data_IF_620093912513
#
_entry.id   IF_620093912513
#
_cell.length_a   1.000
_cell.length_b   1.000
_cell.length_c   1.000
_cell.angle_alpha   90.00
_cell.angle_beta   90.00
_cell.angle_gamma   90.00
#
_symmetry.space_group_name_H-M   'P 1'
#
loop_
_entity.id
_entity.type
_entity.pdbx_description
1 polymer ?
#
# COMPACT_ATOMS: atom_id res chain seq x y z
N UNK A 1 26.42 -32.50 -4.48
CA UNK A 1 27.01 -31.17 -3.84
C UNK A 1 25.86 -29.78 -3.35
N UNK A 2 25.31 -29.91 -2.16
CA UNK A 2 24.10 -29.75 -1.45
C UNK A 2 24.90 -28.54 -0.62
N UNK A 3 24.62 -27.43 -0.86
CA UNK A 3 24.98 -26.15 0.35
C UNK A 3 25.86 -24.92 -0.33
N UNK A 4 25.36 -24.29 -1.55
CA UNK A 4 26.11 -22.98 -2.29
C UNK A 4 25.06 -21.85 -2.95
N UNK A 5 23.62 -21.80 -2.65
CA UNK A 5 22.59 -21.27 -2.80
C UNK A 5 22.52 -19.99 -2.05
N UNK A 6 22.83 -18.70 -2.68
CA UNK A 6 22.99 -17.55 -2.05
C UNK A 6 21.55 -17.19 -1.88
N UNK A 7 20.55 -17.22 -0.74
CA UNK A 7 19.10 -16.60 -0.35
C UNK A 7 19.43 -15.30 -0.11
N UNK A 8 19.27 -14.17 -1.06
CA UNK A 8 18.48 -12.81 -0.68
C UNK A 8 17.52 -12.62 0.22
N UNK A 9 16.99 -11.38 1.25
CA UNK A 9 16.01 -11.26 1.42
C UNK A 9 16.26 -9.45 1.92
N UNK A 10 15.38 -8.55 1.02
CA UNK A 10 15.16 -7.25 0.71
C UNK A 10 14.99 -6.88 2.42
N UNK A 11 15.54 -6.35 3.32
CA UNK A 11 14.95 -5.98 4.39
C UNK A 11 15.39 -4.41 4.88
N UNK A 12 14.66 -3.81 5.09
CA UNK A 12 14.12 -2.42 5.35
C UNK A 12 13.86 -2.78 7.05
N UNK A 13 13.74 -3.66 8.01
CA UNK A 13 12.95 -3.60 9.20
C UNK A 13 11.50 -3.40 9.38
N UNK A 14 10.52 -2.90 8.49
CA UNK A 14 9.66 -3.21 8.47
C UNK A 14 8.62 -4.46 8.69
N UNK A 15 7.45 -4.37 8.93
CA UNK A 15 6.57 -5.48 9.32
C UNK A 15 6.62 -6.32 8.22
N UNK A 16 6.43 -6.28 6.92
CA UNK A 16 6.58 -7.17 6.12
C UNK A 16 7.77 -7.45 5.27
N UNK A 17 8.88 -6.90 5.96
CA UNK A 17 10.04 -7.35 5.56
C UNK A 17 10.73 -8.57 6.73
N UNK A 18 10.12 -8.23 7.47
CA UNK A 18 10.41 -9.81 8.89
C UNK A 18 9.29 -10.79 8.58
N UNK A 19 7.99 -9.90 8.21
CA UNK A 19 7.83 -11.57 7.63
C UNK A 19 7.91 -12.02 6.59
N UNK A 20 8.56 -11.83 5.45
CA UNK A 20 9.53 -12.15 4.36
C UNK A 20 10.75 -12.78 4.64
N UNK A 21 11.50 -12.07 5.83
CA UNK A 21 12.64 -13.18 6.38
C UNK A 21 12.36 -14.35 7.22
N UNK A 22 10.83 -14.40 7.76
CA UNK A 22 10.60 -15.43 9.09
C UNK A 22 9.93 -16.72 7.40
N UNK A 23 9.29 -16.23 6.63
CA UNK A 23 8.85 -16.94 5.76
C UNK A 23 10.05 -17.89 5.28
N UNK A 24 11.07 -17.03 4.86
CA UNK A 24 11.99 -17.66 3.85
C UNK A 24 12.84 -18.51 5.05
N UNK A 25 13.23 -18.18 6.33
CA UNK A 25 14.00 -19.03 7.02
C UNK A 25 13.34 -20.24 7.48
N UNK A 26 11.68 -20.39 6.94
CA UNK A 26 10.81 -21.62 7.23
C UNK A 26 10.83 -22.69 6.05
N UNK A 27 11.19 -21.69 5.15
CA UNK A 27 10.28 -22.97 4.38
C UNK A 27 11.44 -22.69 3.04
N UNK A 28 12.16 -21.89 2.59
CA UNK A 28 13.21 -21.88 1.67
C UNK A 28 14.37 -21.81 1.79
N UNK A 29 14.92 -21.29 3.46
CA UNK A 29 16.90 -21.73 3.51
C UNK A 29 16.34 -23.04 4.13
N UNK A 30 17.68 -23.58 3.61
CA UNK A 30 18.22 -24.87 4.24
C UNK A 30 19.92 -25.39 4.38
N UNK A 31 19.86 -26.58 5.39
CA UNK A 31 21.32 -26.09 5.44
C UNK A 31 22.07 -26.33 4.40
N UNK A 32 23.47 -25.38 4.83
CA UNK A 32 24.29 -25.22 4.10
C UNK A 32 23.90 -24.08 2.75
N UNK A 33 22.89 -23.33 3.32
CA UNK A 33 22.40 -22.09 2.49
C UNK A 33 23.31 -20.97 3.02
N UNK A 34 23.63 -19.97 2.22
CA UNK A 34 23.89 -18.45 2.72
C UNK A 34 23.08 -17.44 2.35
N UNK A 35 22.27 -17.01 3.73
CA UNK A 35 21.63 -15.86 3.75
C UNK A 35 22.26 -14.73 3.77
N UNK A 36 21.81 -13.90 2.56
CA UNK A 36 21.90 -12.16 2.31
C UNK A 36 20.79 -11.17 2.23
N UNK A 37 20.85 -10.41 3.83
CA UNK A 37 20.39 -9.50 3.88
C UNK A 37 20.46 -8.29 2.88
N UNK A 38 19.77 -7.31 2.11
CA UNK A 38 20.01 -6.58 1.05
C UNK A 38 19.24 -5.45 2.30
N UNK A 39 19.93 -4.79 2.43
CA UNK A 39 19.51 -3.43 3.28
C UNK A 39 19.68 -2.27 2.36
N UNK A 40 18.68 -1.34 1.90
CA UNK A 40 18.76 0.31 1.60
C UNK A 40 18.72 1.22 2.25
N UNK A 41 19.63 2.03 2.57
CA UNK A 41 18.76 3.25 3.46
C UNK A 41 19.05 4.47 2.45
N UNK A 42 18.11 5.56 2.85
CA UNK A 42 17.61 6.59 1.92
C UNK A 42 18.85 7.60 2.34
N UNK A 43 19.79 7.94 2.87
CA UNK A 43 20.82 8.75 3.04
C UNK A 43 22.12 8.03 3.45
N UNK A 44 23.03 9.25 2.51
CA UNK A 44 24.54 8.52 2.92
C UNK A 44 24.56 9.19 4.71
N UNK A 45 25.23 8.36 5.21
CA UNK A 45 25.35 8.92 6.70
C UNK A 45 26.57 10.20 6.59
N UNK A 46 26.25 11.72 6.67
CA UNK A 46 27.55 12.40 6.99
C UNK A 46 28.31 12.50 8.03
N UNK A 47 29.23 11.23 8.11
CA UNK A 47 30.00 11.39 9.04
C UNK A 47 31.79 11.45 7.42
N UNK A 48 32.56 11.91 7.87
CA UNK A 48 33.36 12.19 6.52
C UNK A 48 34.34 10.71 5.81
N UNK A 49 34.26 9.62 7.35
CA UNK A 49 34.78 8.24 6.74
C UNK A 49 34.03 7.74 5.37
N UNK A 50 33.04 7.95 5.27
CA UNK A 50 32.68 7.51 3.94
C UNK A 50 32.90 7.79 2.84
N UNK A 51 33.72 9.31 2.43
CA UNK A 51 34.50 9.90 1.96
C UNK A 51 35.69 9.03 1.18
N UNK A 52 36.46 8.35 2.85
CA UNK A 52 37.50 7.86 2.50
C UNK A 52 37.32 6.44 1.68
N UNK A 53 36.19 5.85 2.14
CA UNK A 53 35.82 4.20 1.79
C UNK A 53 35.67 4.31 -0.15
N UNK A 54 34.67 5.72 -0.12
CA UNK A 54 34.77 5.48 -1.74
C UNK A 54 35.99 5.48 -2.61
N UNK A 55 37.37 6.26 -2.00
CA UNK A 55 38.79 6.41 -2.66
C UNK A 55 39.45 5.26 -2.38
N UNK A 56 39.21 4.71 -2.33
CA UNK A 56 40.26 3.26 -1.82
C UNK A 56 39.57 2.12 -2.67
N UNK A 57 39.66 1.93 -4.09
CA UNK A 57 39.21 0.78 -4.93
C UNK A 57 39.77 -0.91 -4.32
N UNK A 58 39.62 -0.77 -3.22
CA UNK A 58 40.02 -2.29 -2.68
C UNK A 58 38.78 -2.60 -1.64
N UNK A 59 37.72 -1.84 -1.20
CA UNK A 59 36.83 -2.84 -0.70
C UNK A 59 35.73 -3.01 -1.83
N UNK A 60 35.78 -4.05 -2.36
CA UNK A 60 34.53 -5.07 -2.67
C UNK A 60 33.35 -4.78 -1.18
N UNK A 61 32.32 -3.71 -1.33
CA UNK A 61 31.72 -3.43 -0.15
C UNK A 61 31.06 -4.27 0.61
N UNK A 62 31.62 -4.78 1.88
CA UNK A 62 31.92 -5.82 2.72
C UNK A 62 30.70 -6.13 2.92
N UNK A 63 30.49 -7.70 3.05
CA UNK A 63 29.31 -8.33 3.41
C UNK A 63 29.69 -8.14 4.88
N UNK A 64 28.49 -7.63 6.03
CA UNK A 64 28.27 -7.28 6.92
C UNK A 64 28.22 -8.62 7.73
N UNK A 65 28.91 -9.93 8.92
CA UNK A 65 28.30 -11.14 9.38
C UNK A 65 27.46 -10.66 10.41
N UNK A 66 26.73 -11.81 11.40
CA UNK A 66 25.91 -11.40 12.24
C UNK A 66 26.42 -11.33 13.27
N UNK A 67 27.19 -11.52 13.54
CA UNK A 67 27.78 -11.03 14.97
C UNK A 67 28.01 -9.58 14.82
N UNK A 68 28.18 -8.70 13.58
CA UNK A 68 28.36 -7.41 13.92
C UNK A 68 27.20 -6.47 13.38
N UNK A 69 26.31 -7.13 13.19
CA UNK A 69 24.41 -6.44 12.79
C UNK A 69 24.10 -6.86 14.56
N UNK A 70 24.50 -7.67 15.11
CA UNK A 70 24.11 -7.59 16.33
C UNK A 70 24.77 -6.85 17.58
N UNK A 71 26.18 -6.16 17.07
CA UNK A 71 26.54 -5.36 18.04
C UNK A 71 25.70 -3.56 17.73
N UNK A 72 25.61 -3.47 18.46
CA UNK A 72 24.61 -1.72 18.38
C UNK A 72 25.47 -0.41 18.51
N UNK A 73 26.76 -0.67 18.27
CA UNK A 73 27.82 0.36 17.74
C UNK A 73 28.04 0.25 16.78
N UNK A 74 28.34 -1.09 16.29
CA UNK A 74 28.40 -1.08 14.37
C UNK A 74 27.80 -0.60 13.94
N UNK A 75 26.35 -1.13 14.09
CA UNK A 75 24.89 -1.33 13.43
C UNK A 75 24.77 0.18 13.73
N UNK A 76 24.76 0.97 14.57
CA UNK A 76 25.14 2.67 14.52
C UNK A 76 25.75 3.21 13.45
N UNK A 77 26.90 2.77 13.42
CA UNK A 77 28.31 3.17 12.07
C UNK A 77 27.23 3.49 10.91
N UNK A 78 26.13 2.38 10.36
CA UNK A 78 25.97 2.00 9.65
C UNK A 78 24.65 2.04 9.28
N UNK A 79 24.25 3.47 10.09
CA UNK A 79 22.75 3.46 10.17
C UNK A 79 21.09 2.38 9.63
N UNK A 80 21.61 1.59 10.76
CA UNK A 80 21.18 0.37 10.72
C UNK A 80 20.12 0.34 12.35
N UNK A 81 18.99 -0.36 12.50
CA UNK A 81 18.31 0.17 13.39
C UNK A 81 18.32 -1.62 13.55
N UNK A 82 18.69 -1.43 14.34
CA UNK A 82 18.67 -3.17 15.89
C UNK A 82 16.97 -2.99 16.05
N UNK A 83 17.25 -4.56 15.65
CA UNK A 83 15.69 -5.08 15.20
C UNK A 83 15.74 -6.44 16.20
N UNK A 84 15.57 -6.40 17.43
CA UNK A 84 15.58 -7.56 17.70
C UNK A 84 15.10 -8.84 17.55
N UNK A 85 13.79 -8.52 16.99
CA UNK A 85 13.25 -9.91 16.48
C UNK A 85 13.70 -10.22 15.15
N UNK A 86 14.34 -9.63 14.40
CA UNK A 86 14.67 -10.14 13.35
C UNK A 86 16.13 -10.37 13.59
N UNK A 87 17.03 -9.95 14.75
CA UNK A 87 18.29 -11.00 15.05
C UNK A 87 17.84 -12.00 15.84
N UNK A 88 16.55 -12.04 16.45
CA UNK A 88 16.12 -13.44 17.31
C UNK A 88 15.86 -13.94 16.00
N UNK A 89 15.19 -13.97 15.22
CA UNK A 89 15.13 -15.28 14.01
C UNK A 89 16.10 -15.95 13.46
N UNK A 90 17.14 -14.18 13.25
CA UNK A 90 18.41 -14.99 12.11
C UNK A 90 19.10 -16.03 13.23
N UNK A 91 19.53 -15.36 14.42
CA UNK A 91 20.33 -16.32 15.07
C UNK A 91 19.69 -17.49 15.21
N UNK A 92 18.58 -18.21 15.47
CA UNK A 92 18.04 -18.97 15.50
C UNK A 92 18.18 -19.66 14.26
N UNK A 93 18.00 -19.14 13.29
CA UNK A 93 18.16 -19.42 12.03
C UNK A 93 19.77 -20.30 11.65
N UNK A 94 20.42 -19.14 11.93
CA UNK A 94 22.01 -19.88 11.67
C UNK A 94 22.73 -21.01 12.83
N UNK A 95 22.10 -20.83 13.93
CA UNK A 95 21.87 -22.11 14.93
C UNK A 95 21.30 -23.34 14.57
N UNK A 96 20.14 -23.34 13.73
CA UNK A 96 19.33 -24.53 13.41
C UNK A 96 20.14 -24.94 11.97
N UNK A 97 20.14 -24.73 10.88
CA UNK A 97 20.08 -24.53 10.00
C UNK A 97 22.22 -24.72 9.86
N UNK A 98 23.17 -24.40 10.24
CA UNK A 98 24.42 -23.88 9.93
C UNK A 98 24.48 -22.92 8.74
N UNK A 99 23.86 -22.38 8.92
CA UNK A 99 23.28 -20.99 7.42
C UNK A 99 24.46 -19.75 7.85
N UNK A 100 25.24 -18.86 7.23
CA UNK A 100 26.00 -18.34 7.15
C UNK A 100 25.26 -16.87 6.84
N UNK A 101 25.02 -16.31 7.61
CA UNK A 101 24.41 -14.87 7.45
C UNK A 101 25.46 -13.71 7.65
N UNK A 102 24.97 -13.14 6.37
CA UNK A 102 25.61 -11.70 5.85
C UNK A 102 24.89 -10.92 5.47
N UNK A 103 25.15 -9.23 5.74
CA UNK A 103 24.18 -8.49 5.07
C UNK A 103 24.99 -7.21 4.17
N UNK A 104 24.26 -7.22 3.27
CA UNK A 104 24.75 -5.92 2.02
C UNK A 104 23.82 -5.22 2.66
N UNK A 105 25.18 -3.74 2.44
CA UNK A 105 24.14 -2.26 2.73
C UNK A 105 23.95 -1.36 1.16
N UNK A 106 22.73 -0.67 0.92
CA UNK A 106 23.50 -0.14 -0.26
C UNK A 106 22.73 1.21 0.08
N UNK A 107 23.13 2.43 -0.66
CA UNK A 107 22.20 4.01 -0.46
C UNK A 107 22.04 4.66 -1.85
N UNK A 108 20.93 5.26 -1.30
CA UNK A 108 19.97 5.51 -2.56
C UNK A 108 18.39 4.87 -2.68
N UNK A 109 17.57 5.33 -3.55
CA UNK A 109 16.62 4.46 -4.22
C UNK A 109 16.73 3.03 -4.26
N UNK A 110 15.78 2.69 -2.94
CA UNK A 110 15.19 1.13 -2.99
C UNK A 110 15.16 0.31 -4.42
N UNK A 111 14.58 1.50 -5.16
CA UNK A 111 14.21 -0.05 -6.61
C UNK A 111 15.41 -0.05 -7.14
N UNK A 112 15.94 0.69 -7.11
CA UNK A 112 17.42 1.01 -8.52
C UNK A 112 18.73 -0.22 -7.64
N UNK A 113 18.78 0.48 -6.01
CA UNK A 113 19.64 -1.00 -5.17
C UNK A 113 19.72 -1.92 -5.17
N UNK A 114 18.14 -2.59 -5.09
CA UNK A 114 17.60 -3.91 -5.15
C UNK A 114 18.13 -4.93 -6.68
N UNK A 115 17.69 -3.94 -7.79
CA UNK A 115 18.31 -3.69 -9.17
C UNK A 115 19.21 -4.71 -9.12
N UNK A 116 20.59 -3.48 -8.43
CA UNK A 116 21.91 -3.49 -8.16
C UNK A 116 22.54 -4.63 -7.51
N UNK A 117 21.87 -4.96 -6.61
CA UNK A 117 22.19 -6.20 -5.65
C UNK A 117 22.27 -7.23 -6.05
N UNK A 118 20.97 -7.68 -7.22
CA UNK A 118 21.08 -8.54 -8.26
C UNK A 118 22.20 -9.05 -8.94
N UNK A 119 22.31 -7.95 -9.86
CA UNK A 119 23.17 -7.86 -10.69
C UNK A 119 25.10 -8.24 -10.04
N UNK A 120 24.94 -7.84 -8.78
CA UNK A 120 26.30 -7.64 -8.21
C UNK A 120 26.60 -8.81 -6.95
N UNK A 121 24.95 -9.50 -6.91
CA UNK A 121 25.15 -10.71 -5.80
C UNK A 121 24.85 -11.29 -6.63
N UNK A 122 25.52 -12.98 -6.90
CA UNK A 122 24.75 -13.84 -7.61
C UNK A 122 23.72 -15.05 -6.44
N UNK A 123 22.74 -14.16 -6.62
CA UNK A 123 21.52 -14.35 -5.53
C UNK A 123 20.67 -15.90 -6.54
N UNK A 124 20.33 -17.29 -5.58
CA UNK A 124 19.82 -17.70 -6.40
C UNK A 124 17.96 -17.11 -6.01
N UNK A 125 17.94 -16.17 -5.60
CA UNK A 125 16.42 -15.69 -5.27
C UNK A 125 16.56 -14.70 -4.39
N UNK A 126 15.93 -13.86 -4.85
CA UNK A 126 15.22 -12.73 -3.39
C UNK A 126 14.08 -12.73 -3.10
N UNK A 127 13.88 -13.25 -1.91
CA UNK A 127 12.35 -12.55 -1.22
C UNK A 127 12.76 -11.21 -0.75
N UNK A 128 11.50 -10.49 -1.31
CA UNK A 128 11.00 -9.29 -0.77
C UNK A 128 9.52 -9.17 0.12
N UNK A 129 9.25 -8.23 1.00
CA UNK A 129 7.79 -8.44 1.85
C UNK A 129 6.82 -7.34 0.84
N UNK A 130 5.92 -7.73 1.02
CA UNK A 130 4.40 -7.32 0.17
C UNK A 130 4.32 -6.74 1.39
N UNK A 131 3.72 -5.66 1.22
CA UNK A 131 2.64 -4.56 1.95
C UNK A 131 1.20 -5.20 2.18
N UNK A 132 1.01 -6.02 1.58
CA UNK A 132 -0.75 -6.33 1.72
C UNK A 132 -1.54 -5.72 0.29
N UNK A 133 -0.69 -5.10 -0.45
CA UNK A 133 -1.63 -4.30 -1.69
C UNK A 133 -1.91 -5.21 -3.04
N UNK A 134 -0.81 -6.15 -3.03
CA UNK A 134 -1.05 -6.88 -4.52
C UNK A 134 -2.53 -7.82 -4.20
N UNK A 135 -2.89 -8.06 -3.36
CA UNK A 135 -4.69 -8.62 -3.13
C UNK A 135 -5.20 -7.26 -3.33
N UNK A 136 -5.00 -6.18 -2.89
CA UNK A 136 -6.08 -4.89 -3.32
C UNK A 136 -6.24 -5.35 -5.20
N UNK A 137 -4.83 -4.29 -5.21
CA UNK A 137 -4.51 -4.29 -6.39
C UNK A 137 -5.13 -5.52 -7.23
N UNK A 138 -5.41 -7.12 -7.41
CA UNK A 138 -6.50 -7.65 -8.06
C UNK A 138 -8.00 -7.07 -8.08
N UNK A 139 -8.22 -7.25 -6.85
CA UNK A 139 -9.68 -7.19 -7.03
C UNK A 139 -9.95 -6.26 -6.84
N UNK A 140 -9.30 -5.05 -7.03
CA UNK A 140 -10.66 -3.44 -7.42
C UNK A 140 -9.89 -3.49 -8.74
N UNK A 141 -11.23 -2.87 -9.54
CA UNK A 141 -11.52 -2.20 -11.05
C UNK A 141 -10.36 -1.24 -11.51
N UNK A 142 -10.44 -0.45 -10.19
CA UNK A 142 -9.37 0.80 -10.89
C UNK A 142 -8.62 0.78 -9.06
N UNK A 143 -7.61 -0.08 -9.44
CA UNK A 143 -6.29 -0.33 -8.56
C UNK A 143 -5.28 0.74 -8.40
N UNK A 144 -5.47 1.85 -9.80
CA UNK A 144 -4.37 3.23 -9.00
C UNK A 144 -5.03 4.20 -8.37
N UNK A 145 -6.53 4.41 -9.11
CA UNK A 145 -7.72 5.39 -8.04
C UNK A 145 -7.69 4.74 -6.79
N UNK A 146 -7.69 2.92 -6.43
CA UNK A 146 -7.83 2.85 -4.95
C UNK A 146 -6.48 3.19 -4.54
N UNK A 147 -5.39 2.48 -4.93
CA UNK A 147 -4.15 3.28 -3.96
C UNK A 147 -4.07 4.68 -3.84
N UNK A 148 -4.14 5.54 -4.45
CA UNK A 148 -3.99 6.98 -4.54
C UNK A 148 -5.62 7.08 -3.35
N UNK A 149 -6.45 6.70 -3.09
CA UNK A 149 -7.19 7.36 -2.09
C UNK A 149 -7.17 6.78 -0.91
N UNK A 150 -6.58 5.50 -1.26
CA UNK A 150 -5.56 5.13 0.68
C UNK A 150 -4.98 5.90 0.87
N UNK A 151 -4.03 6.50 0.33
CA UNK A 151 -2.67 7.62 0.61
C UNK A 151 -3.23 8.61 1.31
N UNK A 152 -3.95 8.79 0.04
CA UNK A 152 -4.97 10.50 0.22
C UNK A 152 -5.91 10.49 1.57
N UNK A 153 -6.04 9.25 1.91
CA UNK A 153 -7.16 9.36 3.13
C UNK A 153 -6.73 9.48 4.60
N UNK A 154 -5.47 8.13 4.52
CA UNK A 154 -4.40 7.52 5.31
C UNK A 154 -3.17 7.34 4.78
N UNK A 155 -2.52 8.32 4.84
CA UNK A 155 -1.22 8.62 4.63
C UNK A 155 -0.10 7.39 5.66
N UNK A 156 -0.55 7.18 6.50
CA UNK A 156 0.33 6.30 7.63
C UNK A 156 -0.85 5.06 7.89
N UNK A 157 -1.60 4.18 7.16
CA UNK A 157 -2.38 2.82 7.57
C UNK A 157 -1.37 1.72 8.19
N UNK A 158 -1.88 1.78 9.42
CA UNK A 158 -1.56 1.23 10.91
C UNK A 158 -1.06 -0.24 10.40
N UNK A 159 -2.39 -1.10 9.91
CA UNK A 159 -1.83 -2.54 8.98
C UNK A 159 -2.69 -2.29 8.05
N UNK A 160 -2.14 -3.51 7.08
CA UNK A 160 -2.87 -3.41 5.84
C UNK A 160 -3.62 -4.71 5.63
N UNK A 161 -5.28 -4.47 6.39
CA UNK A 161 -6.19 -5.55 5.99
C UNK A 161 -7.62 -5.44 5.48
N UNK A 162 -8.47 -6.21 5.02
CA UNK A 162 -9.71 -5.45 4.54
C UNK A 162 -10.18 -4.53 5.57
N UNK A 163 -10.64 -4.77 6.59
CA UNK A 163 -11.20 -3.54 7.76
C UNK A 163 -10.32 -2.49 7.38
N UNK A 164 -9.34 -2.31 7.70
CA UNK A 164 -8.74 -1.14 7.60
C UNK A 164 -8.50 -0.24 6.15
N UNK A 165 -8.43 -1.37 5.32
CA UNK A 165 -8.18 -0.79 3.97
C UNK A 165 -9.97 -0.44 3.13
N UNK A 166 -10.81 -0.89 3.60
CA UNK A 166 -12.36 -0.81 3.72
C UNK A 166 -12.43 0.88 4.14
N UNK A 167 -12.13 1.01 5.58
CA UNK A 167 -12.61 2.00 6.85
C UNK A 167 -12.00 3.40 5.72
N UNK A 168 -10.54 3.24 5.14
CA UNK A 168 -9.67 4.12 4.59
C UNK A 168 -10.44 4.66 3.18
N UNK A 169 -11.06 3.85 2.32
CA UNK A 169 -11.44 3.84 1.61
C UNK A 169 -12.79 4.54 1.55
N UNK A 170 -13.48 3.99 2.55
CA UNK A 170 -14.80 4.72 2.72
C UNK A 170 -14.67 6.60 3.28
N UNK A 171 -13.72 6.65 4.07
CA UNK A 171 -12.82 8.12 4.15
C UNK A 171 -12.97 8.82 3.11
N UNK A 172 -12.25 8.16 2.13
CA UNK A 172 -11.74 8.58 0.57
C UNK A 172 -13.28 9.18 -0.29
N UNK A 173 -14.08 8.20 -0.18
CA UNK A 173 -15.11 8.62 -0.84
C UNK A 173 -16.40 9.68 -0.27
N UNK A 174 -16.41 9.80 0.77
CA UNK A 174 -16.97 10.55 1.97
C UNK A 174 -16.22 12.30 1.72
N UNK A 175 -15.22 11.97 1.77
CA UNK A 175 -14.02 13.52 1.58
C UNK A 175 -14.53 14.12 -0.12
N UNK A 176 -14.37 13.15 -1.23
CA UNK A 176 -14.55 13.39 -2.32
C UNK A 176 -16.12 13.65 -2.84
N UNK A 177 -17.08 13.06 -2.13
CA UNK A 177 -18.62 13.34 -2.50
C UNK A 177 -18.66 14.66 -1.82
N UNK A 178 -17.80 14.99 -0.45
CA UNK A 178 -18.21 16.64 0.02
C UNK A 178 -17.67 17.50 -1.23
N UNK A 179 -16.43 17.15 -1.38
CA UNK A 179 -15.72 17.73 -2.61
C UNK A 179 -16.49 17.94 -3.80
N UNK A 180 -17.37 17.24 -4.30
CA UNK A 180 -18.08 17.46 -5.39
C UNK A 180 -19.23 17.90 -4.85
N UNK A 181 -19.93 17.68 -3.99
CA UNK A 181 -21.18 18.65 -3.45
C UNK A 181 -21.10 20.52 -3.72
N UNK A 182 -19.70 20.48 -2.86
CA UNK A 182 -19.54 22.00 -3.16
C UNK A 182 -18.76 22.63 -4.22
N UNK A 183 -18.39 21.43 -5.29
CA UNK A 183 -18.65 21.95 -6.38
C UNK A 183 -19.59 22.33 -6.94
N UNK A 184 -20.40 21.41 -7.28
CA UNK A 184 -22.01 21.44 -7.92
C UNK A 184 -22.72 22.69 -7.20
N UNK A 185 -22.35 23.34 -5.49
CA UNK A 185 -23.45 24.33 -5.00
C UNK A 185 -22.85 25.89 -5.44
N UNK A 186 -21.13 25.69 -5.77
CA UNK A 186 -20.30 26.91 -6.57
C UNK A 186 -21.13 27.04 -8.29
N UNK A 187 -20.85 25.92 -8.62
CA UNK A 187 -21.80 26.02 -10.03
C UNK A 187 -22.74 26.58 -10.11
N UNK A 188 -23.95 25.92 -8.98
CA UNK A 188 -25.30 26.12 -8.77
C UNK A 188 -26.20 27.82 -8.43
N UNK A 189 -24.61 28.13 -7.53
CA UNK A 189 -24.36 29.49 -7.26
C UNK A 189 -24.06 30.91 -8.51
N UNK A 190 -22.97 30.53 -9.41
CA UNK A 190 -22.71 31.22 -10.20
C UNK A 190 -23.35 31.68 -11.32
N UNK A 191 -23.48 32.40 -12.11
CA UNK A 191 -24.15 33.34 -13.62
C UNK A 191 -23.95 32.34 -15.03
N UNK A 192 -23.01 31.41 -14.48
CA UNK A 192 -22.14 30.72 -15.72
C UNK A 192 -22.80 30.02 -16.64
N UNK A 193 -24.38 29.64 -15.95
CA UNK A 193 -25.30 28.57 -16.62
C UNK A 193 -26.70 29.09 -17.04
N UNK A 194 -27.59 28.40 -17.88
CA UNK A 194 -29.06 29.03 -17.33
C UNK A 194 -29.87 28.11 -17.13
N UNK A 195 -31.03 28.57 -16.36
CA UNK A 195 -31.86 27.86 -15.55
C UNK A 195 -32.37 27.05 -15.29
N UNK A 196 -32.10 25.99 -16.59
CA UNK A 196 -31.98 24.33 -16.39
C UNK A 196 -30.68 23.77 -16.14
N UNK A 197 -29.85 24.44 -16.38
CA UNK A 197 -28.44 23.63 -15.91
C UNK A 197 -28.28 23.84 -14.40
N UNK A 198 -29.19 25.18 -13.99
CA UNK A 198 -28.60 25.37 -12.60
C UNK A 198 -29.86 24.58 -11.86
N UNK A 199 -30.98 23.99 -12.46
CA UNK A 199 -31.97 23.46 -11.51
C UNK A 199 -31.20 21.59 -11.93
N UNK A 200 -30.50 21.15 -13.11
CA UNK A 200 -30.24 19.57 -12.81
C UNK A 200 -28.78 19.73 -11.98
N UNK A 201 -28.18 20.96 -11.69
CA UNK A 201 -27.02 21.23 -10.49
C UNK A 201 -27.33 20.96 -8.95
N UNK A 202 -28.63 21.31 -8.76
CA UNK A 202 -29.17 21.28 -7.53
C UNK A 202 -29.49 19.89 -7.37
N UNK A 203 -30.18 19.23 -8.56
CA UNK A 203 -30.72 18.04 -8.42
C UNK A 203 -29.48 16.83 -7.73
N UNK A 204 -28.46 17.46 -8.50
CA UNK A 204 -26.53 16.56 -8.37
C UNK A 204 -26.28 17.01 -6.86
N UNK A 205 -26.85 18.46 -5.89
CA UNK A 205 -26.15 18.18 -4.67
C UNK A 205 -27.50 17.63 -3.60
N UNK A 206 -28.39 17.46 -4.42
CA UNK A 206 -29.39 16.66 -3.48
C UNK A 206 -28.80 14.89 -3.12
N UNK A 207 -28.76 14.52 -4.54
CA UNK A 207 -28.32 13.21 -4.93
C UNK A 207 -26.75 12.79 -3.82
N UNK A 208 -25.96 14.09 -4.05
CA UNK A 208 -24.55 13.54 -3.55
C UNK A 208 -24.66 14.32 -1.84
N UNK A 209 -25.87 14.91 -1.39
CA UNK A 209 -26.27 14.66 -0.05
C UNK A 209 -27.18 13.13 0.36
N UNK A 210 -27.83 12.55 -0.40
CA UNK A 210 -28.46 11.42 -0.22
C UNK A 210 -26.94 9.91 -0.33
N UNK A 211 -26.02 10.43 -0.79
CA UNK A 211 -24.77 9.48 -1.41
C UNK A 211 -24.08 9.57 0.32
N UNK A 212 -24.40 10.80 0.98
CA UNK A 212 -23.47 11.02 2.45
C UNK A 212 -24.37 10.48 2.74
N UNK A 213 -25.59 10.45 3.26
CA UNK A 213 -26.40 9.45 4.63
C UNK A 213 -26.40 8.07 4.18
N UNK A 214 -26.25 7.63 2.79
CA UNK A 214 -26.15 6.45 2.57
C UNK A 214 -24.64 5.98 3.21
N UNK A 215 -23.55 6.61 2.78
CA UNK A 215 -22.44 6.36 3.37
C UNK A 215 -22.28 6.02 4.71
N UNK A 216 -22.98 7.49 5.69
CA UNK A 216 -23.01 7.19 7.03
C UNK A 216 -23.89 5.60 7.49
N UNK A 217 -24.74 5.21 6.91
CA UNK A 217 -25.55 4.18 6.95
C UNK A 217 -24.65 3.13 6.54
N UNK A 218 -23.69 2.98 5.71
CA UNK A 218 -22.88 1.78 5.64
C UNK A 218 -21.74 1.81 6.28
N UNK A 219 -21.10 2.94 6.84
CA UNK A 219 -19.81 3.00 7.79
C UNK A 219 -20.61 2.27 9.32
N UNK A 220 -22.37 2.43 9.32
CA UNK A 220 -23.11 1.46 10.76
C UNK A 220 -22.96 0.45 10.71
N UNK A 221 -23.34 -0.34 9.33
CA UNK A 221 -23.34 -1.29 8.40
C UNK A 221 -21.64 -2.04 8.87
N UNK A 222 -20.69 -1.28 8.67
CA UNK A 222 -19.35 -1.83 8.99
C UNK A 222 -18.93 -1.85 10.07
N UNK A 223 -19.83 -1.39 10.91
CA UNK A 223 -19.27 -1.47 12.45
C UNK A 223 -20.00 -2.75 13.17
N UNK A 224 -21.47 -2.69 12.67
CA UNK A 224 -22.16 -3.75 13.06
C UNK A 224 -21.70 -5.21 12.40
N UNK A 225 -21.14 -5.25 11.54
CA UNK A 225 -21.21 -6.42 10.76
C UNK A 225 -22.25 -6.73 9.93
N UNK A 226 -22.12 -6.22 9.74
CA UNK A 226 -23.40 -6.23 8.48
C UNK A 226 -23.40 -5.87 7.12
N UNK A 227 -22.82 -6.86 6.38
CA UNK A 227 -22.66 -6.98 4.86
C UNK A 227 -23.43 -6.68 3.69
N UNK A 228 -25.03 -6.71 4.18
CA UNK A 228 -26.13 -6.79 3.34
C UNK A 228 -26.08 -5.46 3.10
N UNK A 229 -26.87 -4.68 4.50
CA UNK A 229 -27.09 -3.12 4.11
C UNK A 229 -25.35 -2.36 3.66
N UNK A 230 -24.41 -2.60 4.02
CA UNK A 230 -23.10 -1.86 3.87
C UNK A 230 -23.11 -2.57 2.38
N UNK A 231 -23.63 -3.08 1.73
CA UNK A 231 -23.21 -3.68 -0.09
C UNK A 231 -24.69 -2.75 -0.32
N UNK A 232 -25.51 -2.52 -0.30
CA UNK A 232 -27.25 -2.19 -0.33
C UNK A 232 -26.52 -0.68 -0.30
N UNK A 233 -25.88 -0.15 0.73
CA UNK A 233 -26.13 1.30 0.62
C UNK A 233 -24.72 1.66 -0.17
N UNK A 234 -23.65 0.83 -0.38
CA UNK A 234 -22.41 1.62 -1.01
C UNK A 234 -23.07 1.38 -3.08
N UNK A 235 -23.81 0.52 -3.03
CA UNK A 235 -24.36 0.13 -4.27
C UNK A 235 -25.79 1.39 -4.30
N UNK A 236 -26.16 1.99 -4.03
CA UNK A 236 -27.17 3.14 -3.57
C UNK A 236 -26.34 4.34 -4.03
N UNK A 237 -25.38 4.35 -3.61
CA UNK A 237 -24.37 5.41 -3.54
C UNK A 237 -23.73 5.94 -5.00
N UNK A 238 -23.87 4.15 -5.70
CA UNK A 238 -23.21 4.27 -7.20
C UNK A 238 -24.68 4.58 -8.06
N UNK A 239 -25.67 4.64 -7.56
CA UNK A 239 -26.85 4.62 -8.50
C UNK A 239 -27.24 6.61 -8.05
N UNK A 240 -26.89 7.50 -7.11
CA UNK A 240 -26.99 8.48 -6.40
C UNK A 240 -26.28 9.39 -7.51
N UNK A 241 -24.81 8.78 -8.39
CA UNK A 241 -23.85 9.17 -8.62
C UNK A 241 -24.02 8.91 -10.10
N UNK A 242 -24.81 8.23 -10.58
CA UNK A 242 -25.14 7.58 -11.80
C UNK A 242 -26.17 9.15 -12.21
N UNK A 243 -27.47 8.92 -11.30
CA UNK A 243 -28.60 9.45 -11.61
C UNK A 243 -28.66 11.05 -12.08
N UNK A 244 -27.29 11.53 -11.08
CA UNK A 244 -27.11 13.36 -11.09
C UNK A 244 -26.17 13.59 -12.44
N UNK A 245 -25.27 12.30 -13.24
CA UNK A 245 -24.85 12.32 -14.76
C UNK A 245 -25.84 12.15 -15.63
N UNK A 246 -26.74 11.58 -15.43
CA UNK A 246 -27.67 10.83 -16.44
C UNK A 246 -28.68 12.14 -16.66
N UNK A 247 -29.24 13.06 -15.48
CA UNK A 247 -29.92 13.88 -15.75
C UNK A 247 -29.93 14.98 -16.64
N UNK A 248 -28.48 15.15 -16.66
CA UNK A 248 -27.96 16.03 -17.86
C UNK A 248 -28.41 15.48 -18.82
N UNK A 249 -27.80 14.42 -19.69
CA UNK A 249 -27.82 13.97 -20.60
C UNK A 249 -29.31 13.66 -21.39
N UNK A 250 -30.37 13.63 -20.77
CA UNK A 250 -31.85 13.34 -20.54
C UNK A 250 -32.05 14.76 -21.49
N UNK A 251 -31.63 15.72 -21.12
CA UNK A 251 -31.82 16.88 -21.69
C UNK A 251 -30.91 17.38 -23.15
N UNK A 252 -29.89 16.58 -23.28
CA UNK A 252 -28.86 16.66 -24.21
C UNK A 252 -27.87 17.85 -23.74
N UNK A 253 -27.44 17.86 -22.69
CA UNK A 253 -26.15 19.00 -21.74
C UNK A 253 -25.03 18.00 -21.45
N UNK A 254 -24.26 18.53 -21.41
CA UNK A 254 -23.20 17.93 -21.16
C UNK A 254 -23.05 18.24 -19.56
N UNK A 255 -22.64 16.95 -19.37
CA UNK A 255 -22.62 17.51 -17.09
C UNK A 255 -21.55 18.04 -17.06
N UNK A 256 -21.00 18.99 -15.87
CA UNK A 256 -20.19 19.89 -15.57
C UNK A 256 -19.83 18.89 -14.57
N UNK A 257 -20.58 17.77 -14.14
CA UNK A 257 -20.06 17.22 -12.88
C UNK A 257 -19.79 15.44 -13.22
N UNK A 258 -19.74 14.90 -14.65
CA UNK A 258 -19.49 13.82 -15.36
C UNK A 258 -18.26 13.07 -14.93
N UNK A 259 -17.10 13.84 -14.66
CA UNK A 259 -15.78 13.46 -14.42
C UNK A 259 -16.07 13.20 -12.87
N UNK A 260 -16.55 14.10 -11.76
CA UNK A 260 -16.96 13.90 -10.34
C UNK A 260 -17.54 12.87 -10.33
N UNK A 261 -18.77 12.52 -10.74
CA UNK A 261 -19.48 11.10 -10.81
C UNK A 261 -19.00 9.94 -11.14
N UNK A 262 -18.10 9.85 -12.35
CA UNK A 262 -17.24 8.86 -12.65
C UNK A 262 -16.56 8.70 -11.53
N UNK A 263 -15.64 9.32 -11.26
CA UNK A 263 -14.79 8.85 -10.54
C UNK A 263 -15.49 8.55 -8.78
N UNK A 264 -16.40 9.36 -8.59
CA UNK A 264 -16.92 8.71 -7.20
C UNK A 264 -17.72 7.20 -7.21
N UNK A 265 -18.36 7.21 -8.51
CA UNK A 265 -18.77 5.63 -8.48
C UNK A 265 -17.41 5.17 -8.93
N UNK A 266 -16.27 5.01 -9.40
CA UNK A 266 -14.83 3.98 -9.37
C UNK A 266 -14.87 4.04 -8.12
N UNK A 267 -14.56 4.83 -7.13
CA UNK A 267 -14.03 4.93 -5.66
C UNK A 267 -15.04 4.16 -4.84
N UNK A 268 -16.58 4.27 -4.84
CA UNK A 268 -17.52 3.36 -4.34
C UNK A 268 -17.47 2.12 -4.64
N UNK A 269 -17.15 1.74 -6.53
CA UNK A 269 -16.69 0.04 -6.91
C UNK A 269 -15.86 -0.44 -6.17
N UNK A 270 -14.51 0.16 -6.05
CA UNK A 270 -13.48 0.13 -5.03
C UNK A 270 -13.73 -0.48 -3.66
N UNK A 271 -14.69 0.33 -2.67
CA UNK A 271 -15.01 -0.21 -1.59
C UNK A 271 -16.03 -1.37 -1.49
N UNK A 272 -16.73 -1.81 -2.63
CA UNK A 272 -17.29 -3.33 -2.68
C UNK A 272 -16.71 -4.16 -2.95
N UNK A 273 -15.65 -3.80 -4.08
CA UNK A 273 -14.83 -5.01 -3.96
C UNK A 273 -14.03 -5.09 -3.02
N UNK A 274 -13.41 -4.39 -2.09
CA UNK A 274 -12.40 -4.95 -0.74
C UNK A 274 -13.58 -5.04 -0.14
N UNK A 275 -14.85 -5.15 0.08
CA UNK A 275 -16.00 -5.27 1.10
C UNK A 275 -16.62 -6.75 0.60
N UNK A 276 -16.05 -7.26 -0.65
CA UNK A 276 -16.17 -8.74 -1.13
C UNK A 276 -14.99 -9.42 -0.23
N UNK A 277 -13.98 -8.67 -0.34
CA UNK A 277 -12.87 -9.98 0.23
C UNK A 277 -12.78 -10.73 1.73
N UNK A 278 -14.04 -9.61 2.49
CA UNK A 278 -14.03 -10.06 3.61
C UNK A 278 -15.07 -11.52 3.77
N UNK A 279 -15.63 -11.50 2.59
CA UNK A 279 -16.93 -13.07 3.12
C UNK A 279 -15.93 -14.27 2.62
N UNK A 280 -16.75 -15.34 3.42
CA UNK A 280 -16.00 -16.51 3.43
C UNK A 280 -16.19 -17.09 1.76
N UNK A 281 -15.49 -17.41 1.20
CA UNK A 281 -15.59 -18.15 0.03
C UNK A 281 -16.07 -19.76 0.63
N UNK A 282 -17.78 -19.83 0.37
CA UNK A 282 -18.16 -21.27 0.34
C UNK A 282 -19.56 -21.00 1.45
N UNK A 283 -20.91 -20.98 0.63
CA UNK A 283 -22.10 -20.97 1.15
C UNK A 283 -23.15 -21.15 0.06
N UNK A 284 -22.82 -22.12 -0.58
CA UNK A 284 -23.96 -22.49 -1.47
C UNK A 284 -24.17 -23.97 -1.08
#
# INVERSE_FOLDING_TARGET
MAGDRKIGVAMDFSSCSKEALRWAAENLVRNGDHLILVNVQKEVYESGEVQLWEASFVVVAALIPLSDMSDPTIAKKYGIKTDMEALDTLNTLARQKEVVIVMKIYWGDAREKICEAIDTIPLTCLVIGNRGLSKLKRHTHFAQLCLKSIHEAEPALPTVNTATVLAALIKAVDAKTREARAVAQNLAAGSGFNARTVELLRDCIDFYGEALDHLESAKEAVRAGDPGTRDAMLSAMISDFSTCDEGFEEFGVKSPLAVWCQTLRNMTDNCLAIASLARPQGGY
#
